data_IF_153115984319
#
_entry.id   IF_153115984319
#
_cell.length_a   1.000
_cell.length_b   1.000
_cell.length_c   1.000
_cell.angle_alpha   90.00
_cell.angle_beta   90.00
_cell.angle_gamma   90.00
#
_symmetry.space_group_name_H-M   'P 1'
#
loop_
_entity.id
_entity.type
_entity.pdbx_description
1 polymer ?
#
# COMPACT_ATOMS: atom_id res chain seq x y z
N UNK A 1 -28.27 -31.92 -21.21
CA UNK A 1 -28.30 -30.56 -21.95
C UNK A 1 -27.66 -30.03 -21.90
N UNK A 2 -26.91 -29.29 -23.21
CA UNK A 2 -25.42 -28.69 -22.90
C UNK A 2 -26.03 -27.28 -22.37
N UNK A 3 -24.77 -26.28 -21.61
CA UNK A 3 -25.02 -25.04 -21.33
C UNK A 3 -25.03 -24.02 -22.35
N UNK A 4 -26.00 -22.94 -22.04
CA UNK A 4 -26.11 -22.10 -22.56
C UNK A 4 -25.73 -20.59 -21.79
N UNK A 5 -24.46 -19.93 -22.46
CA UNK A 5 -23.93 -19.01 -21.97
C UNK A 5 -24.61 -17.99 -21.46
N UNK A 6 -25.41 -17.72 -21.75
CA UNK A 6 -26.71 -16.35 -21.66
C UNK A 6 -27.48 -17.13 -20.39
N UNK A 7 -28.16 -18.13 -21.05
CA UNK A 7 -29.84 -18.51 -20.77
C UNK A 7 -29.09 -19.33 -19.32
N UNK A 8 -27.87 -19.81 -19.23
CA UNK A 8 -27.54 -20.71 -17.94
C UNK A 8 -26.35 -19.87 -17.14
N UNK A 9 -25.18 -19.39 -17.39
CA UNK A 9 -24.61 -18.59 -16.83
C UNK A 9 -24.43 -17.22 -16.09
N UNK A 10 -24.87 -16.61 -17.32
CA UNK A 10 -25.34 -15.24 -16.78
C UNK A 10 -27.00 -14.75 -16.81
N UNK A 11 -27.67 -15.92 -16.46
CA UNK A 11 -29.09 -15.76 -15.54
C UNK A 11 -29.34 -14.92 -14.60
N UNK A 12 -29.89 -14.36 -14.44
CA UNK A 12 -30.49 -13.27 -13.32
C UNK A 12 -29.02 -11.88 -13.52
N UNK A 13 -28.46 -12.33 -14.20
CA UNK A 13 -27.47 -11.65 -14.38
C UNK A 13 -26.96 -10.24 -15.60
N UNK A 14 -26.59 -8.89 -15.56
CA UNK A 14 -26.16 -7.95 -15.93
C UNK A 14 -25.11 -7.99 -16.15
N UNK A 15 -24.24 -7.21 -17.35
CA UNK A 15 -23.04 -6.75 -17.36
C UNK A 15 -22.67 -5.39 -16.64
N UNK A 16 -23.46 -4.74 -16.60
CA UNK A 16 -24.15 -3.58 -16.05
C UNK A 16 -23.88 -3.86 -13.90
N UNK A 17 -24.08 -4.59 -13.34
CA UNK A 17 -23.83 -5.20 -12.30
C UNK A 17 -22.78 -6.05 -12.38
N UNK A 18 -22.54 -6.92 -12.42
CA UNK A 18 -22.02 -7.94 -12.69
C UNK A 18 -20.11 -7.56 -13.28
N UNK A 19 -20.52 -6.81 -13.96
CA UNK A 19 -18.61 -6.14 -13.95
C UNK A 19 -18.55 -5.44 -12.94
N UNK A 20 -18.99 -4.06 -12.49
CA UNK A 20 -18.39 -3.61 -11.32
C UNK A 20 -18.52 -4.65 -10.14
N UNK A 21 -19.41 -5.55 -9.98
CA UNK A 21 -18.62 -5.94 -8.65
C UNK A 21 -17.51 -6.86 -9.03
N UNK A 22 -17.24 -7.45 -10.19
CA UNK A 22 -16.29 -8.14 -10.79
C UNK A 22 -14.65 -7.04 -10.55
N UNK A 23 -14.76 -5.72 -10.65
CA UNK A 23 -13.82 -4.90 -10.13
C UNK A 23 -13.79 -4.39 -9.49
N UNK A 24 -14.73 -4.07 -8.21
CA UNK A 24 -14.40 -4.50 -6.67
C UNK A 24 -13.76 -6.03 -6.20
N UNK A 25 -14.05 -6.68 -6.45
CA UNK A 25 -13.53 -7.81 -5.99
C UNK A 25 -12.13 -7.78 -6.68
N UNK A 26 -11.77 -8.23 -7.90
CA UNK A 26 -10.44 -7.95 -7.72
C UNK A 26 -9.58 -6.51 -7.54
N UNK A 27 -10.47 -5.56 -6.63
CA UNK A 27 -9.59 -4.21 -6.51
C UNK A 27 -8.97 -4.62 -4.97
N UNK A 28 -10.23 -5.35 -4.15
CA UNK A 28 -10.19 -5.63 -2.76
C UNK A 28 -8.99 -6.72 -2.99
N UNK A 29 -9.41 -7.76 -3.48
CA UNK A 29 -7.80 -8.60 -3.87
C UNK A 29 -6.61 -8.01 -4.22
N UNK A 30 -6.49 -6.79 -5.12
CA UNK A 30 -4.74 -6.39 -5.34
C UNK A 30 -4.32 -5.48 -3.97
N UNK A 31 -5.72 -5.08 -3.37
CA UNK A 31 -5.12 -4.18 -1.85
C UNK A 31 -4.84 -5.34 -0.99
N UNK A 32 -5.57 -6.30 -0.90
CA UNK A 32 -4.81 -7.16 0.49
C UNK A 32 -4.27 -7.91 -0.16
N UNK A 33 -4.02 -8.70 -0.62
CA UNK A 33 -2.72 -9.51 -1.43
C UNK A 33 -1.39 -9.00 -1.57
N UNK A 34 -1.82 -7.64 -2.24
CA UNK A 34 -0.31 -6.90 -2.78
C UNK A 34 0.14 -5.95 -2.26
N UNK A 35 -0.84 -4.35 -2.08
CA UNK A 35 -0.46 -3.13 -1.71
C UNK A 35 -0.20 -3.38 -0.24
N UNK A 36 -1.48 -4.02 0.76
CA UNK A 36 -1.13 -4.10 2.00
C UNK A 36 -0.18 -4.54 2.64
N UNK A 37 0.06 -5.89 1.86
CA UNK A 37 1.65 -6.54 2.46
C UNK A 37 3.15 -5.85 2.24
N UNK A 38 3.06 -4.94 1.18
CA UNK A 38 4.26 -4.25 0.81
C UNK A 38 3.60 -3.08 1.46
N UNK A 39 3.06 -2.51 2.00
CA UNK A 39 2.92 -1.17 2.67
C UNK A 39 3.70 -1.97 4.25
N UNK A 40 3.40 -2.88 4.40
CA UNK A 40 3.62 -3.15 5.80
C UNK A 40 5.24 -4.01 6.16
N UNK A 41 5.57 -4.51 5.07
CA UNK A 41 6.91 -4.77 4.54
C UNK A 41 7.68 -3.68 4.43
N UNK A 42 7.37 -2.28 3.86
CA UNK A 42 8.26 -0.92 3.94
C UNK A 42 8.10 -0.58 5.05
N UNK A 43 6.85 -0.47 5.90
CA UNK A 43 6.73 0.36 7.45
C UNK A 43 7.79 -0.29 8.44
N UNK A 44 7.91 -1.95 8.01
CA UNK A 44 8.88 -2.50 8.94
C UNK A 44 10.29 -2.16 8.75
N UNK A 45 10.20 -2.24 7.44
CA UNK A 45 11.63 -1.40 7.05
C UNK A 45 12.34 -0.55 7.60
N UNK A 46 11.31 0.91 7.50
CA UNK A 46 11.58 1.94 7.99
C UNK A 46 11.70 2.59 9.77
N UNK A 47 11.09 1.26 10.84
CA UNK A 47 11.35 0.94 11.63
C UNK A 47 12.69 0.40 12.33
N UNK A 48 13.45 -0.97 11.28
CA UNK A 48 14.40 -1.40 11.52
C UNK A 48 15.21 -0.09 11.35
N UNK A 49 15.56 0.60 10.14
CA UNK A 49 16.03 1.88 9.75
C UNK A 49 16.32 2.68 11.08
N UNK A 50 15.22 2.86 10.82
CA UNK A 50 14.96 3.93 12.75
C UNK A 50 15.58 3.74 13.61
N UNK A 51 15.48 2.58 14.54
CA UNK A 51 16.51 1.94 15.73
C UNK A 51 18.31 1.75 15.17
N UNK A 52 18.37 1.19 13.86
CA UNK A 52 19.78 0.77 13.67
C UNK A 52 20.05 2.69 13.12
N UNK A 53 19.93 3.31 13.76
CA UNK A 53 20.28 4.59 13.11
C UNK A 53 20.03 5.87 15.00
N UNK A 54 19.23 5.34 16.10
CA UNK A 54 19.69 6.03 17.03
C UNK A 54 20.85 7.02 17.22
N UNK A 55 21.76 6.69 16.75
CA UNK A 55 23.47 7.56 17.49
C UNK A 55 23.70 8.45 16.38
N UNK A 56 23.01 7.99 15.11
CA UNK A 56 23.94 9.30 14.06
C UNK A 56 23.26 10.46 13.71
N UNK A 57 23.96 11.51 14.21
CA UNK A 57 23.84 12.84 14.86
C UNK A 57 24.09 13.45 13.41
N UNK A 58 22.68 14.29 12.64
CA UNK A 58 23.05 14.99 11.40
C UNK A 58 22.66 16.57 11.55
N UNK A 59 22.99 17.07 10.27
CA UNK A 59 22.13 18.50 10.34
C UNK A 59 20.90 18.88 9.62
N UNK A 60 20.02 19.94 10.32
CA UNK A 60 18.76 19.41 9.79
C UNK A 60 18.89 20.48 8.19
N UNK A 61 17.75 20.23 8.10
CA UNK A 61 17.62 21.39 6.55
C UNK A 61 15.98 21.89 6.62
N UNK A 62 15.76 23.30 6.78
CA UNK A 62 15.25 24.06 6.18
C UNK A 62 14.81 24.58 5.56
N UNK A 63 13.65 24.88 4.24
CA UNK A 63 14.32 25.50 2.91
C UNK A 63 15.86 25.50 2.26
N UNK A 64 15.58 24.25 2.31
CA UNK A 64 17.12 23.69 1.63
C UNK A 64 18.38 23.66 2.59
N UNK A 65 18.05 24.83 3.78
CA UNK A 65 19.42 25.66 4.43
C UNK A 65 19.79 25.21 5.44
N UNK A 66 20.86 24.72 5.93
CA UNK A 66 21.27 24.13 6.98
C UNK A 66 20.65 25.21 8.44
N UNK A 67 20.24 23.77 9.70
CA UNK A 67 19.79 23.72 10.65
C UNK A 67 19.90 23.40 11.76
N UNK A 68 19.45 23.27 12.56
CA UNK A 68 19.91 22.56 14.32
C UNK A 68 19.91 21.24 14.01
N UNK A 69 20.72 20.01 14.37
CA UNK A 69 20.88 18.80 14.38
C UNK A 69 19.81 18.33 14.98
N UNK A 70 19.89 17.00 14.16
CA UNK A 70 18.66 16.18 14.46
C UNK A 70 19.08 14.88 14.53
N UNK A 71 19.14 13.84 15.43
CA UNK A 71 19.43 11.91 15.24
C UNK A 71 18.47 11.88 13.63
N UNK A 72 19.23 11.12 12.86
CA UNK A 72 18.64 10.14 12.03
C UNK A 72 17.78 9.26 11.95
N UNK A 73 17.22 9.03 13.12
CA UNK A 73 16.36 8.25 13.57
C UNK A 73 15.02 9.15 13.71
N UNK A 74 15.17 10.32 13.92
CA UNK A 74 13.73 11.59 14.14
C UNK A 74 13.65 11.95 12.98
N UNK A 75 14.62 11.77 11.72
CA UNK A 75 14.07 11.97 10.42
C UNK A 75 13.23 10.85 9.26
N UNK A 76 13.58 9.76 9.52
CA UNK A 76 13.20 8.49 9.50
C UNK A 76 11.77 8.41 10.15
N UNK A 77 11.50 8.49 11.82
CA UNK A 77 10.14 8.20 12.17
C UNK A 77 9.30 9.52 11.65
N UNK A 78 9.76 10.55 11.10
CA UNK A 78 8.43 11.04 10.24
C UNK A 78 8.21 10.60 8.47
N UNK A 79 9.04 9.46 8.04
CA UNK A 79 8.57 8.99 6.50
C UNK A 79 7.34 7.55 7.54
#
# INVERSE_FOLDING_TARGET
KLLHPNDDVNMSQSSNDTFPTAMHIAAVIALEENLLPACDSFAQTLRRLEAENEDVLKVGRTHLQDAVPLRFSQEISGW
#
